data_IF_060152559031
#
_entry.id   IF_060152559031
#
_cell.length_a   1.000
_cell.length_b   1.000
_cell.length_c   1.000
_cell.angle_alpha   90.00
_cell.angle_beta   90.00
_cell.angle_gamma   90.00
#
_symmetry.space_group_name_H-M   'P 1'
#
loop_
_entity.id
_entity.type
_entity.pdbx_description
1 polymer ?
#
# COMPACT_ATOMS: atom_id res chain seq x y z
N UNK A 1 -26.70 -27.41 26.36
CA UNK A 1 -27.64 -26.03 25.53
C UNK A 1 -27.06 -25.48 24.40
N UNK A 2 -27.85 -25.44 23.43
CA UNK A 2 -27.16 -24.32 22.71
C UNK A 2 -28.14 -23.23 22.28
N UNK A 3 -26.85 -22.13 22.55
CA UNK A 3 -27.14 -20.81 22.61
C UNK A 3 -27.63 -19.96 21.49
N UNK A 4 -29.18 -19.95 20.80
CA UNK A 4 -29.62 -19.36 19.90
C UNK A 4 -28.98 -18.07 19.67
N UNK A 5 -27.73 -17.81 18.83
CA UNK A 5 -28.11 -15.79 19.13
C UNK A 5 -28.80 -15.29 17.70
N UNK A 6 -29.80 -14.86 18.53
CA UNK A 6 -30.87 -13.63 17.53
C UNK A 6 -29.99 -12.62 16.35
N UNK A 7 -29.76 -12.52 15.40
CA UNK A 7 -29.41 -11.77 14.92
C UNK A 7 -30.10 -10.88 14.16
N UNK A 8 -30.64 -9.57 14.79
CA UNK A 8 -31.55 -8.27 14.68
C UNK A 8 -30.77 -7.57 13.09
N UNK A 9 -31.51 -8.27 12.04
CA UNK A 9 -30.65 -7.58 10.70
C UNK A 9 -31.02 -5.58 10.75
N UNK A 10 -29.51 -4.94 10.50
CA UNK A 10 -29.65 -3.39 10.49
C UNK A 10 -28.10 -3.39 9.35
N UNK A 11 -27.74 -3.45 7.79
CA UNK A 11 -26.78 -4.11 7.44
C UNK A 11 -26.22 -2.99 6.76
N UNK A 12 -25.13 -2.48 7.59
CA UNK A 12 -23.95 -1.73 6.99
C UNK A 12 -22.40 -1.97 8.09
N UNK A 13 -21.33 -3.35 7.23
CA UNK A 13 -21.16 -2.96 6.04
C UNK A 13 -21.17 -4.77 6.08
N UNK A 14 -20.51 -5.32 5.71
CA UNK A 14 -20.12 -6.76 5.23
C UNK A 14 -18.64 -7.31 5.56
N UNK A 15 -18.97 -8.89 6.68
CA UNK A 15 -18.05 -10.11 6.61
C UNK A 15 -16.54 -9.23 7.13
N UNK A 16 -15.72 -9.98 8.30
CA UNK A 16 -16.56 -10.85 9.26
C UNK A 16 -15.69 -10.76 10.42
N UNK A 17 -16.50 -11.34 11.41
CA UNK A 17 -15.65 -11.28 13.09
C UNK A 17 -15.40 -12.38 13.71
N UNK A 18 -13.88 -11.93 14.20
CA UNK A 18 -13.28 -12.75 15.13
C UNK A 18 -12.71 -12.02 16.26
N UNK A 19 -13.07 -11.25 17.02
CA UNK A 19 -12.62 -10.73 18.27
C UNK A 19 -10.89 -10.54 17.87
N UNK A 20 -11.01 -9.14 17.52
CA UNK A 20 -9.65 -7.99 18.42
C UNK A 20 -10.38 -5.97 18.70
N UNK A 21 -9.87 -5.66 19.31
CA UNK A 21 -10.36 -4.42 20.10
C UNK A 21 -9.60 -3.08 18.64
N UNK A 22 -10.83 -2.55 18.44
CA UNK A 22 -11.12 -0.69 18.07
C UNK A 22 -9.74 -0.58 17.73
N UNK A 23 -9.02 -1.32 16.13
CA UNK A 23 -7.99 -1.06 15.63
C UNK A 23 -8.53 0.08 14.43
N UNK A 24 -8.20 1.39 14.08
CA UNK A 24 -8.37 1.96 12.84
C UNK A 24 -7.64 1.38 11.70
N UNK A 25 -8.64 0.39 10.89
CA UNK A 25 -8.25 -0.02 9.69
C UNK A 25 -8.04 1.00 8.19
N UNK A 26 -6.91 1.66 8.35
CA UNK A 26 -6.87 2.30 7.72
C UNK A 26 -6.59 1.62 6.10
N UNK A 27 -7.54 2.41 5.14
CA UNK A 27 -7.81 2.63 4.02
C UNK A 27 -6.64 2.08 3.20
N UNK A 28 -7.03 1.48 1.88
CA UNK A 28 -6.02 1.25 0.95
C UNK A 28 -5.22 2.22 0.48
N UNK A 29 -3.98 2.16 0.43
CA UNK A 29 -2.86 3.60 0.45
C UNK A 29 -2.86 4.13 0.95
N UNK A 30 -3.10 3.95 2.70
CA UNK A 30 -2.77 4.22 3.85
C UNK A 30 -2.37 3.18 5.06
N UNK A 31 -1.62 3.57 5.73
CA UNK A 31 -0.91 2.99 6.98
C UNK A 31 -1.61 4.06 7.96
N UNK A 32 -1.49 2.80 9.23
CA UNK A 32 -1.73 3.59 10.93
C UNK A 32 -0.43 4.46 11.13
N UNK A 33 -1.18 5.88 12.17
CA UNK A 33 0.02 7.12 12.15
C UNK A 33 0.07 6.62 13.52
N UNK A 34 0.29 8.16 13.79
CA UNK A 34 0.15 8.05 15.68
C UNK A 34 -0.99 8.54 16.05
N UNK A 35 -1.33 7.77 16.92
CA UNK A 35 -2.69 7.85 18.13
C UNK A 35 -2.23 9.62 19.02
N UNK A 36 -3.78 10.24 18.71
CA UNK A 36 -3.59 11.54 19.92
C UNK A 36 -3.66 11.30 21.15
N UNK A 37 -3.62 12.49 21.89
CA UNK A 37 -3.97 11.84 23.62
C UNK A 37 -5.47 11.80 23.90
N UNK A 38 -6.05 11.98 23.26
CA UNK A 38 -7.97 11.86 22.76
C UNK A 38 -8.25 9.99 22.65
N UNK A 39 -7.13 9.43 21.46
CA UNK A 39 -7.30 7.85 21.50
C UNK A 39 -7.78 8.07 19.81
N UNK A 40 -7.45 9.28 18.95
CA UNK A 40 -7.90 9.13 17.59
C UNK A 40 -6.95 8.72 17.08
N UNK A 41 -6.69 7.87 16.20
CA UNK A 41 -5.96 7.81 15.59
C UNK A 41 -5.78 7.78 14.26
N UNK A 42 -4.60 8.11 13.49
CA UNK A 42 -4.79 8.66 12.60
C UNK A 42 -4.02 8.22 11.48
N UNK A 43 -4.32 7.85 10.09
CA UNK A 43 -4.37 7.11 9.02
C UNK A 43 -3.08 8.41 8.32
N UNK A 44 -1.83 7.86 7.60
CA UNK A 44 -1.15 8.54 6.60
C UNK A 44 -1.29 8.04 5.51
N UNK A 45 -0.84 8.41 4.25
CA UNK A 45 -0.81 8.13 2.92
C UNK A 45 0.47 7.42 2.93
N UNK A 46 0.42 6.46 2.05
CA UNK A 46 1.93 5.47 1.77
C UNK A 46 3.04 6.59 1.25
N UNK A 47 4.23 6.79 1.55
CA UNK A 47 5.31 7.82 0.98
C UNK A 47 5.37 6.64 -0.36
N UNK A 48 6.06 7.62 -0.79
CA UNK A 48 6.50 7.65 -2.64
C UNK A 48 7.61 6.43 -2.15
N UNK A 49 7.60 5.55 -3.15
CA UNK A 49 8.49 3.80 -3.07
C UNK A 49 7.70 2.82 -2.52
N UNK A 50 6.10 3.16 -1.68
CA UNK A 50 5.53 2.64 -1.25
C UNK A 50 4.21 2.45 -1.70
N UNK A 51 3.31 1.16 -1.35
CA UNK A 51 2.04 1.07 -1.44
C UNK A 51 1.20 0.07 -0.63
N UNK A 52 -0.06 0.23 -0.59
CA UNK A 52 -0.68 -0.40 0.52
C UNK A 52 -1.98 -1.68 -0.38
N UNK A 53 -2.48 -2.02 -0.63
CA UNK A 53 -3.07 -2.87 -1.64
C UNK A 53 -4.01 -3.12 -1.37
N UNK A 54 -4.59 -3.44 0.08
CA UNK A 54 -5.90 -3.45 1.08
C UNK A 54 -5.86 -2.92 1.92
N UNK A 55 -6.60 -2.47 2.70
CA UNK A 55 -6.97 -1.82 4.46
C UNK A 55 -6.46 -2.61 5.41
N UNK A 56 -6.28 -1.78 6.60
CA UNK A 56 -6.44 -2.66 7.31
C UNK A 56 -4.70 -3.09 7.70
N UNK A 57 -3.45 -2.49 6.49
CA UNK A 57 -2.11 -3.10 6.80
C UNK A 57 -1.38 -1.97 7.74
N UNK A 58 -0.76 -2.66 8.84
CA UNK A 58 -0.29 -1.82 9.85
C UNK A 58 1.00 -1.25 8.82
N UNK A 59 1.90 -1.71 7.87
CA UNK A 59 2.71 -0.68 7.54
C UNK A 59 2.93 -0.77 5.59
N UNK A 60 2.67 0.41 5.27
CA UNK A 60 2.86 0.54 3.50
C UNK A 60 4.20 -0.71 3.19
N UNK A 61 4.14 -1.57 2.23
CA UNK A 61 5.12 -2.03 1.74
C UNK A 61 5.55 -1.31 0.38
N UNK A 62 6.90 -1.95 0.66
CA UNK A 62 7.89 -1.01 -0.49
C UNK A 62 7.59 -1.61 -2.08
N UNK A 63 7.83 -0.85 -2.88
CA UNK A 63 7.92 -1.46 -4.02
C UNK A 63 9.14 -2.33 -4.87
N UNK A 64 8.64 -3.48 -5.13
CA UNK A 64 9.37 -4.05 -5.59
C UNK A 64 10.53 -4.18 -6.62
N UNK A 65 11.83 -4.79 -6.60
CA UNK A 65 12.87 -4.28 -7.63
C UNK A 65 12.51 -4.24 -9.25
N UNK A 66 11.28 -4.28 -9.44
CA UNK A 66 10.47 -4.02 -11.14
C UNK A 66 9.82 -3.07 -11.15
N UNK A 67 9.66 -2.12 -9.92
CA UNK A 67 8.75 -1.22 -9.69
C UNK A 67 8.81 -0.49 -9.04
N UNK A 68 8.46 1.25 -9.57
CA UNK A 68 8.42 2.39 -8.76
C UNK A 68 7.15 3.04 -8.00
N UNK A 69 6.77 3.56 -7.61
CA UNK A 69 6.37 4.66 -7.22
C UNK A 69 6.21 5.85 -6.89
N UNK A 70 5.92 7.09 -7.70
CA UNK A 70 6.16 8.41 -7.48
C UNK A 70 4.92 9.48 -6.73
N UNK A 71 3.83 8.73 -6.42
CA UNK A 71 2.89 9.84 -6.00
C UNK A 71 2.73 9.24 -4.34
N UNK A 72 1.99 9.77 -3.67
CA UNK A 72 1.81 9.52 -2.40
C UNK A 72 0.24 9.05 -2.21
N UNK A 73 0.02 8.03 -1.33
CA UNK A 73 -0.98 7.39 -1.30
C UNK A 73 -1.68 5.81 -2.02
N UNK A 74 -0.85 5.53 -2.48
CA UNK A 74 -0.69 4.40 -3.62
C UNK A 74 -1.07 2.79 -3.15
N UNK A 75 -2.16 2.20 -4.17
CA UNK A 75 -2.60 0.86 -3.84
C UNK A 75 -1.70 0.43 -4.55
N UNK A 76 -1.10 0.35 -5.39
CA UNK A 76 0.06 -0.37 -6.08
C UNK A 76 1.50 0.23 -6.67
N UNK A 77 2.30 -0.35 -7.45
CA UNK A 77 3.66 0.91 -7.37
C UNK A 77 3.05 0.22 -9.65
N UNK A 78 3.49 1.43 -10.00
CA UNK A 78 4.23 1.13 -11.05
C UNK A 78 5.54 0.43 -12.15
N UNK A 79 5.34 -0.14 -13.03
CA UNK A 79 6.17 -1.35 -13.29
C UNK A 79 7.02 -0.16 -14.09
N UNK A 80 8.40 -1.07 -14.05
CA UNK A 80 9.75 0.14 -14.91
C UNK A 80 9.34 -0.34 -16.10
N UNK A 81 9.91 0.83 -17.08
CA UNK A 81 9.85 0.30 -18.69
C UNK A 81 10.41 -0.55 -19.60
N UNK A 82 10.46 -1.28 -20.07
CA UNK A 82 10.58 -2.18 -21.09
C UNK A 82 12.04 -2.49 -21.35
N UNK A 83 12.48 -3.96 -20.64
CA UNK A 83 14.15 -3.94 -20.51
C UNK A 83 14.38 -3.58 -19.27
N UNK A 84 14.20 -2.71 -18.21
CA UNK A 84 14.96 -1.86 -17.45
C UNK A 84 14.27 -2.52 -15.86
N UNK A 85 14.71 -2.41 -14.50
CA UNK A 85 14.34 -2.63 -13.74
C UNK A 85 15.18 -1.40 -12.35
N UNK A 86 14.56 -1.48 -11.03
CA UNK A 86 15.39 -1.10 -10.25
C UNK A 86 16.31 -1.87 -9.65
N UNK A 87 17.42 -1.82 -9.07
CA UNK A 87 18.13 -2.31 -8.22
C UNK A 87 18.08 -2.45 -6.97
N UNK A 88 17.08 -2.12 -6.34
CA UNK A 88 16.79 -2.30 -4.84
C UNK A 88 15.17 -1.87 -4.83
N UNK A 89 14.80 -1.77 -3.63
CA UNK A 89 13.23 -2.05 -3.16
C UNK A 89 12.64 -0.91 -2.85
N UNK A 90 12.14 0.07 -3.40
CA UNK A 90 11.00 1.27 -3.10
C UNK A 90 11.51 2.44 -3.94
N UNK A 91 11.99 2.35 -5.23
CA UNK A 91 12.27 2.84 -6.37
C UNK A 91 11.15 4.27 -6.14
N UNK A 92 11.62 5.50 -6.60
CA UNK A 92 10.87 6.65 -5.98
C UNK A 92 10.28 7.41 -7.86
N UNK A 93 11.07 6.78 -8.66
CA UNK A 93 10.88 7.44 -10.05
C UNK A 93 11.02 6.91 -10.95
N UNK A 94 10.68 6.58 -12.08
CA UNK A 94 11.16 5.90 -13.57
C UNK A 94 12.40 6.37 -14.19
N UNK A 95 13.32 7.07 -13.53
CA UNK A 95 14.73 7.44 -13.47
C UNK A 95 15.65 6.13 -12.78
N UNK A 96 15.40 5.82 -12.00
CA UNK A 96 15.78 4.72 -11.04
C UNK A 96 15.43 3.67 -11.46
N UNK A 97 15.18 3.04 -12.85
CA UNK A 97 14.41 1.86 -13.26
C UNK A 97 16.13 1.85 -14.32
N UNK A 98 17.02 1.47 -13.77
CA UNK A 98 18.55 0.87 -14.96
C UNK A 98 17.91 -0.42 -15.95
N UNK A 99 18.36 -0.25 -17.04
CA UNK A 99 18.64 -1.08 -18.29
C UNK A 99 18.80 -2.24 -17.93
N UNK A 100 18.51 -3.25 -18.27
CA UNK A 100 19.09 -4.69 -17.74
C UNK A 100 20.68 -4.73 -18.95
N UNK A 101 22.00 -5.20 -18.69
CA UNK A 101 22.96 -5.22 -19.39
C UNK A 101 22.83 -5.56 -20.78
N UNK A 102 23.20 -4.88 -21.16
CA UNK A 102 23.20 -5.49 -22.94
C UNK A 102 22.01 -4.84 -23.14
N UNK A 103 21.08 -4.18 -22.49
CA UNK A 103 20.06 -3.31 -23.39
C UNK A 103 20.23 -1.63 -23.26
N UNK A 104 19.98 -1.20 -24.20
CA UNK A 104 19.93 0.68 -24.11
C UNK A 104 19.05 0.99 -24.56
N UNK A 105 18.43 2.26 -23.66
CA UNK A 105 17.65 3.29 -23.95
C UNK A 105 17.71 3.49 -25.15
N UNK A 106 16.43 3.42 -26.24
CA UNK A 106 16.77 4.60 -27.29
C UNK A 106 17.37 5.73 -26.77
N UNK A 107 18.61 6.47 -27.42
CA UNK A 107 19.00 7.84 -27.05
C UNK A 107 17.61 9.14 -27.29
N UNK A 108 17.89 9.39 -25.72
CA UNK A 108 16.61 10.65 -25.93
C UNK A 108 17.18 11.72 -26.49
N UNK A 109 16.70 12.72 -26.77
CA UNK A 109 16.77 14.19 -27.46
C UNK A 109 17.53 14.89 -26.41
N UNK A 110 18.95 14.91 -26.59
CA UNK A 110 19.85 15.80 -26.06
C UNK A 110 19.44 17.38 -26.03
#
# INVERSE_FOLDING_TARGET
GSLLVHMTSDAVHQDAGFAASFFSECSAGFQPGSTDPAGNDYCYPCPIGQFAPYSGLDACSRCPSHQYQPQLGQTSCLDCPAASRANYEGATSPAECLCYPGFHAPEGPG
#
